data_IF_790568086854
#
_entry.id   IF_790568086854
#
_cell.length_a   1.000
_cell.length_b   1.000
_cell.length_c   1.000
_cell.angle_alpha   90.00
_cell.angle_beta   90.00
_cell.angle_gamma   90.00
#
_symmetry.space_group_name_H-M   'P 1'
#
loop_
_entity.id
_entity.type
_entity.pdbx_description
1 polymer ?
#
# COMPACT_ATOMS: atom_id res chain seq x y z
N UNK A 1 -33.49 -28.88 45.71
CA UNK A 1 -33.74 -28.12 44.34
C UNK A 1 -33.18 -26.45 44.56
N UNK A 2 -32.50 -26.24 44.25
CA UNK A 2 -32.25 -24.84 44.34
C UNK A 2 -32.38 -24.41 43.08
N UNK A 3 -32.44 -23.13 42.77
CA UNK A 3 -32.26 -22.18 41.05
C UNK A 3 -31.00 -21.65 41.14
N UNK A 4 -29.93 -21.70 39.91
CA UNK A 4 -28.91 -21.26 40.33
C UNK A 4 -29.01 -20.02 39.10
N UNK A 5 -29.08 -18.57 39.68
CA UNK A 5 -28.57 -17.50 39.71
C UNK A 5 -27.62 -16.71 38.72
N UNK A 6 -28.19 -16.90 37.46
CA UNK A 6 -27.13 -16.26 36.48
C UNK A 6 -27.48 -14.63 36.82
N UNK A 7 -25.92 -14.28 37.09
CA UNK A 7 -25.21 -13.01 37.06
C UNK A 7 -24.99 -12.81 35.74
N UNK A 8 -25.34 -11.70 35.32
CA UNK A 8 -25.59 -11.26 33.91
C UNK A 8 -24.63 -9.72 33.67
N UNK A 9 -23.39 -10.25 33.71
CA UNK A 9 -22.01 -8.81 33.36
C UNK A 9 -22.63 -8.01 32.53
N UNK A 10 -22.96 -6.65 32.42
CA UNK A 10 -23.25 -5.76 32.00
C UNK A 10 -21.93 -5.12 31.36
N UNK A 11 -21.61 -5.54 29.81
CA UNK A 11 -20.66 -5.16 28.94
C UNK A 11 -21.22 -3.08 28.49
N UNK A 12 -20.25 -2.66 29.42
CA UNK A 12 -20.42 -1.17 28.80
C UNK A 12 -20.48 -0.51 27.08
N UNK A 13 -21.80 -0.23 26.68
CA UNK A 13 -22.22 0.33 25.72
C UNK A 13 -21.08 1.52 24.95
N UNK A 14 -20.21 1.48 24.76
CA UNK A 14 -19.10 2.06 24.18
C UNK A 14 -20.14 2.90 23.01
N UNK A 15 -20.93 4.02 23.07
CA UNK A 15 -21.21 4.72 22.10
C UNK A 15 -20.60 5.49 20.96
N UNK A 16 -19.92 4.21 20.36
CA UNK A 16 -19.16 5.25 19.22
C UNK A 16 -20.49 6.36 18.59
N UNK A 17 -20.16 7.37 18.28
CA UNK A 17 -20.62 8.06 17.34
C UNK A 17 -20.48 7.85 16.03
N UNK A 18 -21.53 7.29 15.59
CA UNK A 18 -21.03 7.08 13.89
C UNK A 18 -21.79 8.60 13.49
N UNK A 19 -21.09 8.96 12.72
CA UNK A 19 -21.27 9.81 11.95
C UNK A 19 -21.67 9.31 10.32
N UNK A 20 -23.10 9.77 10.48
CA UNK A 20 -23.77 8.74 9.32
C UNK A 20 -22.99 9.39 7.68
N UNK A 21 -22.65 7.88 7.32
CA UNK A 21 -21.73 8.67 5.48
C UNK A 21 -22.97 9.03 5.00
N UNK A 22 -22.66 10.22 4.41
CA UNK A 22 -23.37 11.12 3.61
C UNK A 22 -24.04 10.36 2.38
N UNK A 23 -24.79 9.95 1.94
CA UNK A 23 -24.93 9.80 0.55
C UNK A 23 -24.58 10.34 -0.33
N UNK A 24 -23.60 9.89 -2.08
CA UNK A 24 -23.27 10.58 -2.96
C UNK A 24 -24.35 11.42 -3.43
N UNK A 25 -24.92 11.77 -3.31
CA UNK A 25 -25.75 12.80 -4.49
C UNK A 25 -26.16 14.17 -3.78
N UNK A 26 -25.64 15.09 -4.89
CA UNK A 26 -25.89 16.80 -4.72
C UNK A 26 -24.65 17.22 -3.40
N UNK A 27 -24.15 17.87 -4.40
CA UNK A 27 -22.85 18.62 -3.42
C UNK A 27 -23.99 19.96 -2.66
N UNK A 28 -24.12 19.74 -1.92
CA UNK A 28 -25.05 20.95 -1.07
C UNK A 28 -23.61 22.07 -0.64
N UNK A 29 -23.52 23.28 -1.85
CA UNK A 29 -22.94 24.70 -1.42
C UNK A 29 -22.92 24.83 -0.03
N UNK A 30 -23.94 24.11 1.09
CA UNK A 30 -24.00 25.24 2.48
C UNK A 30 -22.99 24.83 3.41
N UNK A 31 -21.84 24.24 3.18
CA UNK A 31 -20.57 23.78 3.94
C UNK A 31 -19.60 23.33 3.34
N UNK A 32 -18.24 24.46 3.50
CA UNK A 32 -17.31 24.05 2.59
C UNK A 32 -16.25 22.92 3.36
N UNK A 33 -15.90 22.16 1.96
CA UNK A 33 -14.88 20.80 2.91
C UNK A 33 -13.64 21.68 3.54
N UNK A 34 -13.70 21.51 4.62
CA UNK A 34 -12.12 21.81 4.97
C UNK A 34 -11.10 20.91 5.36
N UNK A 35 -9.78 21.80 4.73
CA UNK A 35 -9.13 21.13 4.38
C UNK A 35 -7.69 21.76 5.01
N UNK A 36 -6.66 20.93 5.84
CA UNK A 36 -5.46 20.91 6.24
C UNK A 36 -4.36 20.39 5.59
N UNK A 37 -3.48 21.07 5.35
CA UNK A 37 -2.50 20.43 4.26
C UNK A 37 -0.76 20.50 5.28
N UNK A 38 -0.44 19.72 5.13
CA UNK A 38 1.06 19.21 5.23
C UNK A 38 1.72 18.50 4.34
N UNK A 39 3.75 20.01 4.64
CA UNK A 39 4.13 19.16 3.00
C UNK A 39 5.61 20.14 3.45
N UNK A 40 6.41 19.83 3.64
CA UNK A 40 8.16 20.00 3.84
C UNK A 40 8.45 21.13 2.38
N UNK A 41 7.93 20.80 1.46
CA UNK A 41 8.33 21.59 0.61
C UNK A 41 7.62 23.55 0.83
N UNK A 42 8.28 24.19 1.21
CA UNK A 42 7.70 25.47 1.21
C UNK A 42 6.68 26.26 0.02
N UNK A 43 7.41 25.91 -0.79
CA UNK A 43 6.58 26.53 -2.62
C UNK A 43 5.72 25.50 -2.89
N UNK A 44 5.66 23.86 -2.73
CA UNK A 44 4.53 23.45 -2.85
C UNK A 44 3.52 23.37 -2.12
N UNK A 45 4.03 24.00 -0.80
CA UNK A 45 3.29 24.03 0.12
C UNK A 45 2.27 25.32 0.08
N UNK A 46 2.96 26.38 -0.12
CA UNK A 46 2.05 27.20 -0.82
C UNK A 46 1.00 26.85 -2.00
N UNK A 47 1.76 26.76 -3.63
CA UNK A 47 0.58 25.98 -4.49
C UNK A 47 -0.43 25.77 -3.91
N UNK A 48 -0.57 24.22 -3.05
CA UNK A 48 -1.65 23.32 -2.94
C UNK A 48 -2.45 24.54 -1.63
N UNK A 49 -1.70 25.18 -0.88
CA UNK A 49 -2.69 25.94 0.16
C UNK A 49 -3.44 27.01 -1.05
N UNK A 50 -2.82 27.66 -1.79
CA UNK A 50 -3.40 28.47 -3.10
C UNK A 50 -4.49 28.10 -3.65
N UNK A 51 -3.93 26.93 -5.00
CA UNK A 51 -5.12 26.02 -5.30
C UNK A 51 -6.63 26.12 -4.24
N UNK A 52 -6.45 25.15 -2.93
CA UNK A 52 -7.29 24.86 -2.27
C UNK A 52 -8.30 26.39 -1.84
N UNK A 53 -7.61 27.12 -1.57
CA UNK A 53 -8.18 28.55 -1.38
C UNK A 53 -8.99 29.26 -2.16
N UNK A 54 -8.62 28.63 -3.77
CA UNK A 54 -9.54 29.51 -4.47
C UNK A 54 -10.66 28.58 -5.16
N UNK A 55 -10.73 27.52 -4.33
CA UNK A 55 -12.03 26.88 -4.20
C UNK A 55 -13.12 27.43 -3.43
N UNK A 56 -14.64 27.63 -4.19
CA UNK A 56 -15.33 28.33 -3.07
C UNK A 56 -16.38 27.27 -2.75
N UNK A 57 -16.24 25.47 -2.98
CA UNK A 57 -16.42 24.33 -2.03
C UNK A 57 -15.33 24.38 -0.84
N UNK A 58 -14.55 24.81 -1.06
CA UNK A 58 -12.89 24.09 -0.08
C UNK A 58 -12.98 25.23 1.16
N UNK A 59 -12.37 24.98 1.76
CA UNK A 59 -12.10 26.09 3.39
C UNK A 59 -10.37 25.68 3.56
N UNK A 60 -9.49 26.25 3.12
CA UNK A 60 -8.17 25.92 3.86
C UNK A 60 -8.52 26.63 5.41
N UNK A 61 -7.96 25.11 6.32
CA UNK A 61 -7.73 26.06 8.04
C UNK A 61 -6.38 26.28 8.11
N UNK A 62 -5.55 25.56 7.61
CA UNK A 62 -3.99 26.14 7.77
C UNK A 62 -3.37 25.14 6.55
N UNK A 63 -1.32 25.34 6.76
CA UNK A 63 -0.65 24.48 6.28
C UNK A 63 0.26 24.48 7.44
N UNK A 64 1.17 23.20 7.42
CA UNK A 64 2.44 22.64 8.22
C UNK A 64 3.51 22.09 7.20
N UNK A 65 4.66 21.92 7.71
CA UNK A 65 5.84 21.38 7.26
C UNK A 65 6.56 20.36 8.01
N UNK A 66 5.50 20.23 8.94
CA UNK A 66 6.14 19.33 9.43
C UNK A 66 4.81 18.00 10.38
N UNK A 67 5.10 16.84 10.92
CA UNK A 67 4.41 16.14 11.58
C UNK A 67 3.92 17.42 13.01
N UNK A 68 4.51 17.69 13.96
CA UNK A 68 3.77 18.25 14.72
C UNK A 68 3.00 19.60 14.59
N UNK A 69 3.14 20.23 13.36
CA UNK A 69 2.29 21.33 13.07
C UNK A 69 1.10 20.64 12.37
N UNK A 70 1.38 19.77 11.86
CA UNK A 70 -0.15 18.87 11.31
C UNK A 70 -1.38 18.52 12.31
N UNK A 71 -0.44 17.79 13.03
CA UNK A 71 -1.24 17.46 14.68
C UNK A 71 -1.93 18.41 14.97
N UNK A 72 -1.20 19.49 15.44
CA UNK A 72 -1.92 20.52 15.99
C UNK A 72 -3.50 21.58 15.34
N UNK A 73 -2.44 21.20 13.83
CA UNK A 73 -3.95 21.81 12.86
C UNK A 73 -5.46 20.85 13.03
N UNK A 74 -5.22 19.48 13.11
CA UNK A 74 -5.98 18.30 13.13
C UNK A 74 -6.88 18.60 14.66
N UNK A 75 -6.01 18.98 15.42
CA UNK A 75 -6.68 19.15 16.96
C UNK A 75 -7.50 20.20 17.21
N UNK A 76 -6.82 21.18 16.56
CA UNK A 76 -7.63 22.96 16.08
C UNK A 76 -8.94 22.85 15.69
N UNK A 77 -8.53 22.18 14.22
CA UNK A 77 -9.20 22.61 13.08
C UNK A 77 -10.54 21.73 12.67
N UNK A 78 -10.84 20.25 13.38
CA UNK A 78 -11.83 19.20 13.11
C UNK A 78 -11.24 19.26 11.50
N UNK A 79 -10.44 18.95 10.46
CA UNK A 79 -11.27 19.29 9.25
C UNK A 79 -11.73 17.85 8.70
N UNK A 80 -12.08 18.41 7.37
CA UNK A 80 -12.84 16.96 6.94
C UNK A 80 -11.69 16.23 5.75
N UNK A 81 -10.95 16.47 5.43
CA UNK A 81 -9.84 16.46 5.15
C UNK A 81 -8.24 16.74 5.18
N UNK A 82 -7.60 16.55 5.31
CA UNK A 82 -6.08 16.17 5.29
C UNK A 82 -5.08 15.76 4.16
N UNK A 83 -4.12 16.76 3.86
CA UNK A 83 -3.41 16.69 2.43
C UNK A 83 -2.21 16.49 2.56
N UNK A 84 -1.33 15.46 2.58
CA UNK A 84 -0.30 14.87 3.20
C UNK A 84 0.95 14.59 2.59
N UNK A 85 2.06 15.24 2.50
CA UNK A 85 3.13 14.70 1.89
C UNK A 85 3.41 12.95 2.88
N UNK A 86 4.07 12.14 2.41
CA UNK A 86 4.85 11.05 3.43
C UNK A 86 5.78 11.28 3.90
N UNK A 87 6.28 11.67 3.32
CA UNK A 87 8.24 12.20 4.04
C UNK A 87 7.83 13.68 4.54
N UNK A 88 7.91 13.68 5.82
CA UNK A 88 8.02 14.90 6.80
C UNK A 88 9.04 14.93 7.81
N UNK A 89 9.64 15.98 8.32
CA UNK A 89 10.10 15.86 9.80
C UNK A 89 9.30 15.53 10.71
N UNK A 90 9.79 14.91 11.67
CA UNK A 90 11.17 14.52 12.18
C UNK A 90 12.14 13.51 11.45
N UNK A 91 11.86 13.02 11.24
CA UNK A 91 12.12 11.58 10.26
C UNK A 91 12.23 11.80 9.10
N UNK A 92 11.36 12.13 8.43
CA UNK A 92 11.48 12.25 6.41
C UNK A 92 11.18 10.70 6.22
N UNK A 93 10.33 9.93 6.93
CA UNK A 93 10.33 8.80 6.29
C UNK A 93 8.75 8.29 5.84
N UNK A 94 7.92 8.31 6.67
CA UNK A 94 6.43 7.55 6.64
C UNK A 94 5.57 8.10 7.40
N UNK A 95 5.75 9.84 7.62
CA UNK A 95 5.11 10.48 8.69
C UNK A 95 3.63 10.41 8.14
N UNK A 96 3.17 10.59 6.83
CA UNK A 96 2.10 11.49 6.31
C UNK A 96 1.11 9.47 6.16
N UNK A 97 1.88 9.11 6.37
CA UNK A 97 1.45 7.08 6.47
C UNK A 97 0.92 7.05 7.75
N UNK A 98 1.98 7.06 8.12
CA UNK A 98 1.43 7.06 9.84
C UNK A 98 0.21 7.88 10.78
N UNK A 99 -0.10 9.05 9.81
CA UNK A 99 -0.66 9.75 10.18
C UNK A 99 -2.37 9.24 9.89
N UNK A 100 -2.03 8.96 8.33
CA UNK A 100 -3.28 8.38 7.67
C UNK A 100 -4.06 7.11 8.65
N UNK A 101 -2.80 6.02 9.16
CA UNK A 101 -3.36 5.28 9.93
C UNK A 101 -3.98 5.58 11.64
N UNK A 102 -3.19 6.35 11.89
CA UNK A 102 -3.77 6.71 13.06
C UNK A 102 -5.31 7.46 13.15
N UNK A 103 -5.58 8.46 12.31
CA UNK A 103 -6.81 8.54 11.90
C UNK A 103 -7.96 8.05 11.41
N UNK A 104 -7.29 6.86 10.87
CA UNK A 104 -8.72 5.98 10.40
C UNK A 104 -9.12 4.99 11.64
N UNK A 105 -8.06 5.25 12.83
CA UNK A 105 -8.47 4.36 14.01
C UNK A 105 -9.39 6.01 15.15
N UNK A 106 -8.85 6.68 15.09
CA UNK A 106 -9.00 7.64 15.70
C UNK A 106 -10.24 8.40 15.65
N UNK A 107 -10.33 9.09 14.60
CA UNK A 107 -11.13 10.16 13.67
C UNK A 107 -11.34 9.32 11.95
N UNK A 108 -12.24 8.29 11.71
CA UNK A 108 -12.41 7.62 10.81
C UNK A 108 -13.24 8.58 9.02
N UNK A 109 -13.75 9.60 9.93
CA UNK A 109 -14.57 10.37 9.37
C UNK A 109 -13.68 11.28 8.56
N UNK A 110 -12.45 11.38 8.46
CA UNK A 110 -11.81 12.33 8.20
C UNK A 110 -11.00 11.51 6.94
N UNK A 111 -11.29 12.46 5.72
CA UNK A 111 -10.20 11.79 4.38
C UNK A 111 -8.75 12.22 4.34
N UNK A 112 -8.59 11.10 3.71
CA UNK A 112 -6.49 11.87 3.64
C UNK A 112 -6.49 11.61 2.29
N UNK A 113 -5.43 12.43 1.66
CA UNK A 113 -5.19 12.51 0.14
C UNK A 113 -3.04 12.57 0.72
N UNK A 114 -2.74 11.60 0.35
CA UNK A 114 -1.41 11.41 0.79
C UNK A 114 -0.49 11.81 -0.92
N UNK A 115 0.51 12.48 -0.43
CA UNK A 115 1.47 12.79 -1.54
C UNK A 115 2.31 12.17 -1.94
N UNK A 116 3.44 11.28 -2.72
CA UNK A 116 4.18 10.73 -3.25
C UNK A 116 5.46 11.07 -4.06
N UNK A 117 6.47 11.32 -3.91
CA UNK A 117 7.27 11.70 -4.77
C UNK A 117 7.81 10.55 -5.76
N UNK A 118 7.47 9.44 -5.21
CA UNK A 118 8.07 8.26 -5.82
C UNK A 118 6.86 7.19 -5.69
N UNK A 119 6.59 6.12 -6.16
CA UNK A 119 5.30 5.61 -6.54
C UNK A 119 5.82 4.43 -5.51
N UNK A 120 5.98 4.23 -4.51
CA UNK A 120 6.29 2.97 -3.37
C UNK A 120 5.42 2.56 -3.38
N UNK A 121 5.09 1.15 -3.59
CA UNK A 121 4.29 0.04 -3.45
C UNK A 121 3.86 -0.13 -2.00
N UNK A 122 4.95 0.19 -1.17
CA UNK A 122 5.22 -0.09 0.39
C UNK A 122 4.48 0.95 0.95
N UNK A 123 4.35 2.10 0.78
CA UNK A 123 3.56 2.91 1.37
C UNK A 123 2.19 2.71 0.84
N UNK A 124 1.95 2.77 -0.36
CA UNK A 124 -0.17 2.61 -1.07
C UNK A 124 -0.37 1.23 -0.28
N UNK A 125 0.30 0.00 0.12
CA UNK A 125 -0.33 -0.95 0.75
C UNK A 125 -0.47 -0.35 2.48
N UNK A 126 0.18 0.26 2.79
CA UNK A 126 0.07 0.46 4.26
C UNK A 126 -0.96 1.56 4.41
N UNK A 127 -1.31 2.49 3.72
CA UNK A 127 -2.27 3.82 3.53
C UNK A 127 -3.84 2.79 3.45
N UNK A 128 -3.62 1.45 2.55
CA UNK A 128 -4.97 0.93 1.92
C UNK A 128 -5.48 -0.48 3.09
N UNK A 129 -3.99 -0.67 3.74
CA UNK A 129 -4.58 -2.15 4.64
C UNK A 129 -5.50 -1.61 6.06
N UNK A 130 -6.42 -2.32 6.23
CA UNK A 130 -7.65 -1.91 6.88
C UNK A 130 -8.67 -1.11 5.95
N UNK A 131 -8.52 -1.32 4.55
CA UNK A 131 -9.64 -0.64 3.99
C UNK A 131 -9.09 0.83 2.95
N UNK A 132 -9.98 1.18 2.31
CA UNK A 132 -9.79 2.07 1.17
C UNK A 132 -10.95 3.31 1.09
N UNK A 133 -11.65 3.21 2.32
CA UNK A 133 -12.87 4.33 2.11
C UNK A 133 -12.01 5.83 2.71
N UNK A 134 -12.32 6.62 2.14
CA UNK A 134 -11.87 8.18 2.08
C UNK A 134 -9.87 8.26 2.14
N UNK A 135 -9.64 7.25 1.49
CA UNK A 135 -7.83 7.38 1.22
C UNK A 135 -7.56 7.73 -0.20
N UNK A 136 -6.86 8.80 -0.59
CA UNK A 136 -6.08 8.76 -1.80
C UNK A 136 -4.30 8.69 -1.66
N UNK A 137 -4.16 8.23 -2.59
CA UNK A 137 -2.80 7.91 -2.73
C UNK A 137 -2.36 8.58 -4.79
N UNK A 138 -1.66 10.03 -4.37
CA UNK A 138 -0.91 10.29 -5.92
C UNK A 138 0.16 10.50 -5.82
N UNK A 139 0.54 10.92 -6.75
CA UNK A 139 1.93 10.90 -7.13
C UNK A 139 2.15 12.54 -7.13
N UNK A 140 3.61 13.10 -6.41
CA UNK A 140 3.55 14.76 -6.60
C UNK A 140 3.74 15.51 -8.07
N UNK A 141 4.32 14.36 -9.19
CA UNK A 141 4.32 14.70 -10.54
C UNK A 141 3.01 15.17 -11.33
N UNK A 142 1.75 14.08 -10.33
CA UNK A 142 0.41 14.92 -10.77
C UNK A 142 -0.21 15.73 -9.76
N UNK A 143 -0.14 16.35 -8.97
CA UNK A 143 -0.05 17.90 -8.73
C UNK A 143 0.20 18.67 -9.27
N UNK A 144 1.21 18.99 -10.55
CA UNK A 144 0.81 19.45 -11.54
C UNK A 144 -0.62 19.74 -12.27
N UNK A 145 -1.21 18.57 -12.21
CA UNK A 145 -2.43 19.00 -12.39
C UNK A 145 -3.31 19.24 -11.43
N UNK A 146 -3.73 19.88 -11.27
CA UNK A 146 -4.44 20.89 -10.10
C UNK A 146 -5.83 19.86 -10.01
N UNK A 147 -6.75 19.98 -11.07
CA UNK A 147 -7.77 19.06 -11.46
C UNK A 147 -7.51 17.56 -10.97
N UNK A 148 -6.88 16.76 -10.97
CA UNK A 148 -6.86 15.98 -9.91
C UNK A 148 -6.27 15.76 -8.79
N UNK A 149 -6.15 16.92 -8.25
CA UNK A 149 -5.79 16.81 -6.64
C UNK A 149 -7.04 17.55 -5.97
N UNK A 150 -7.76 18.46 -6.61
CA UNK A 150 -8.92 18.84 -5.98
C UNK A 150 -10.19 17.23 -6.31
N UNK A 151 -10.23 16.94 -7.29
CA UNK A 151 -11.23 15.89 -7.05
C UNK A 151 -10.75 14.92 -6.02
N UNK A 152 -10.05 14.21 -6.09
CA UNK A 152 -9.11 12.83 -4.86
C UNK A 152 -9.29 14.15 -3.62
N UNK A 153 -9.34 15.49 -3.09
CA UNK A 153 -9.66 15.61 -2.02
C UNK A 153 -11.70 15.65 -2.01
N UNK A 154 -12.49 16.05 -2.77
CA UNK A 154 -13.76 15.99 -2.85
C UNK A 154 -14.27 14.49 -2.98
N UNK A 155 -13.58 13.46 -3.66
CA UNK A 155 -13.71 11.99 -3.01
C UNK A 155 -13.54 11.70 -1.79
N UNK A 156 -12.10 12.01 -1.15
CA UNK A 156 -12.20 11.52 -0.19
C UNK A 156 -13.03 11.87 1.03
N UNK A 157 -13.39 13.30 0.90
CA UNK A 157 -14.12 14.10 1.69
C UNK A 157 -15.79 13.38 1.90
N UNK A 158 -16.30 12.89 0.27
CA UNK A 158 -17.12 11.88 0.46
C UNK A 158 -17.04 10.63 0.80
N UNK A 159 -16.01 9.79 1.44
CA UNK A 159 -15.48 8.44 1.97
C UNK A 159 -15.36 7.52 1.18
N UNK A 160 -14.95 8.08 -0.34
CA UNK A 160 -14.90 7.10 -1.70
C UNK A 160 -12.97 7.54 -1.45
N UNK A 161 -12.59 6.15 -2.41
CA UNK A 161 -10.94 6.21 -2.85
C UNK A 161 -10.34 6.71 -4.07
N UNK A 162 -9.41 7.44 -4.22
CA UNK A 162 -8.71 7.45 -5.62
C UNK A 162 -7.20 6.88 -5.33
N UNK A 163 -6.41 6.35 -6.43
CA UNK A 163 -5.45 5.35 -6.49
C UNK A 163 -4.70 5.86 -7.54
N UNK A 164 -3.78 6.51 -7.90
CA UNK A 164 -2.91 6.69 -9.13
C UNK A 164 -3.20 5.26 -10.07
N UNK A 165 -3.30 5.23 -11.38
CA UNK A 165 -3.06 4.51 -11.83
C UNK A 165 -1.65 3.65 -11.93
N UNK A 166 -0.70 4.61 -11.85
CA UNK A 166 0.55 3.82 -11.77
C UNK A 166 1.07 2.92 -10.55
N UNK A 167 0.69 3.73 -9.39
CA UNK A 167 0.72 2.68 -8.34
C UNK A 167 -0.45 1.36 -8.22
N UNK A 168 -1.27 1.46 -8.83
CA UNK A 168 -2.44 0.60 -8.71
C UNK A 168 -1.04 -1.19 -9.71
N UNK A 169 -0.49 -0.44 -10.74
CA UNK A 169 -0.16 -1.11 -11.65
C UNK A 169 0.86 -1.93 -10.78
N UNK A 170 1.92 -0.76 -10.14
CA UNK A 170 3.00 -1.43 -9.27
C UNK A 170 3.10 -1.97 -8.19
N UNK A 171 1.54 -1.89 -8.02
CA UNK A 171 1.01 -2.64 -6.62
C UNK A 171 0.69 -4.19 -7.11
N UNK A 172 -0.23 -4.56 -8.79
CA UNK A 172 -0.13 -5.89 -9.44
C UNK A 172 1.23 -6.21 -9.29
N UNK A 173 2.40 -5.52 -10.11
CA UNK A 173 3.70 -6.09 -10.17
C UNK A 173 4.22 -6.66 -8.44
N UNK A 174 3.93 -5.97 -7.75
CA UNK A 174 4.65 -6.35 -6.47
C UNK A 174 3.85 -7.21 -5.86
N UNK A 175 2.36 -7.50 -6.18
CA UNK A 175 1.80 -8.84 -5.63
C UNK A 175 2.15 -10.06 -6.44
N UNK A 176 2.46 -9.63 -7.66
CA UNK A 176 2.44 -10.83 -8.44
C UNK A 176 4.12 -11.48 -8.08
N UNK A 177 4.95 -10.67 -7.63
CA UNK A 177 6.33 -10.64 -6.91
C UNK A 177 6.15 -11.72 -5.74
N UNK A 178 5.22 -10.94 -4.73
CA UNK A 178 4.99 -11.10 -3.10
C UNK A 178 4.08 -12.82 -3.06
N UNK A 179 3.44 -12.75 -4.29
CA UNK A 179 2.57 -14.13 -4.24
C UNK A 179 3.78 -15.34 -4.11
N UNK A 180 3.38 -16.17 -3.09
CA UNK A 180 4.36 -17.56 -3.05
C UNK A 180 4.69 -18.30 -4.31
N UNK A 181 6.79 -17.93 -4.97
CA UNK A 181 6.90 -17.96 -6.23
C UNK A 181 6.91 -19.46 -5.96
N UNK A 182 6.67 -20.46 -6.84
CA UNK A 182 6.99 -21.51 -6.94
C UNK A 182 8.18 -22.10 -6.77
N UNK A 183 9.00 -21.12 -6.33
CA UNK A 183 10.68 -21.64 -6.38
C UNK A 183 10.55 -21.63 -4.56
N UNK A 184 9.41 -20.55 -3.59
CA UNK A 184 9.61 -21.42 -2.18
C UNK A 184 9.57 -23.02 -2.14
N UNK A 185 8.85 -23.13 -2.67
CA UNK A 185 8.65 -24.56 -2.47
C UNK A 185 9.43 -25.27 -2.99
N UNK A 186 10.73 -25.09 -3.38
CA UNK A 186 12.32 -25.50 -2.97
C UNK A 186 12.43 -26.03 -2.24
N UNK A 187 12.82 -26.88 -1.65
CA UNK A 187 14.31 -27.05 -0.60
C UNK A 187 15.86 -25.97 -1.03
N UNK A 188 16.61 -25.60 0.06
CA UNK A 188 17.87 -24.93 -0.20
C UNK A 188 18.70 -26.08 -0.76
N UNK A 189 18.70 -26.88 -1.10
CA UNK A 189 19.66 -27.95 -1.70
C UNK A 189 19.13 -27.90 -3.20
N UNK A 190 17.77 -27.65 -3.35
CA UNK A 190 17.37 -27.85 -4.46
C UNK A 190 17.27 -26.37 -5.60
N UNK A 191 16.96 -25.62 -4.68
CA UNK A 191 17.34 -23.83 -5.18
C UNK A 191 18.89 -23.69 -5.13
N UNK A 192 19.76 -24.45 -5.08
CA UNK A 192 21.45 -24.28 -5.43
C UNK A 192 21.50 -25.39 -6.68
N UNK A 193 21.06 -26.43 -6.66
CA UNK A 193 21.20 -26.78 -7.93
C UNK A 193 20.12 -26.25 -9.10
N UNK A 194 19.47 -25.78 -9.10
CA UNK A 194 18.67 -24.55 -10.23
C UNK A 194 19.48 -23.67 -10.43
N UNK A 195 20.10 -22.77 -9.45
CA UNK A 195 21.44 -21.65 -9.54
C UNK A 195 22.21 -22.03 -10.71
N UNK A 196 23.04 -23.37 -10.05
CA UNK A 196 23.83 -23.71 -11.18
C UNK A 196 23.39 -24.23 -12.50
N UNK A 197 21.74 -24.52 -13.26
CA UNK A 197 21.34 -24.53 -14.01
C UNK A 197 21.48 -23.14 -14.84
N UNK A 198 21.17 -22.34 -13.93
CA UNK A 198 20.95 -21.17 -14.60
C UNK A 198 22.30 -20.42 -14.98
N UNK A 199 23.18 -20.78 -14.91
CA UNK A 199 25.00 -20.67 -14.75
C UNK A 199 24.98 -21.34 -15.96
N UNK A 200 24.19 -22.46 -16.88
CA UNK A 200 24.18 -23.11 -17.92
C UNK A 200 25.11 -24.49 -17.93
N UNK A 201 25.36 -24.72 -16.73
CA UNK A 201 26.60 -25.91 -15.94
C UNK A 201 25.47 -27.12 -16.53
N UNK A 202 26.70 -28.25 -16.93
CA UNK A 202 25.67 -29.79 -17.20
C UNK A 202 25.39 -30.11 -15.68
N UNK A 203 25.06 -31.86 -15.63
CA UNK A 203 24.92 -32.13 -14.72
C UNK A 203 25.91 -32.96 -14.13
N UNK A 204 27.07 -33.16 -14.64
CA UNK A 204 27.95 -33.55 -14.42
C UNK A 204 29.12 -32.11 -13.51
N UNK A 205 28.91 -30.91 -13.97
CA UNK A 205 29.61 -29.68 -13.63
C UNK A 205 28.84 -29.75 -12.58
N UNK A 206 27.51 -29.73 -12.22
CA UNK A 206 26.65 -29.56 -11.12
C UNK A 206 27.34 -30.45 -10.28
N UNK A 207 27.51 -31.65 -10.26
CA UNK A 207 28.09 -32.79 -9.38
C UNK A 207 29.22 -32.35 -9.10
N UNK A 208 30.11 -31.83 -9.66
CA UNK A 208 31.31 -31.53 -9.28
C UNK A 208 31.56 -30.60 -8.54
N UNK A 209 30.38 -29.45 -8.51
CA UNK A 209 30.65 -28.10 -8.06
C UNK A 209 29.98 -28.26 -6.84
N UNK A 210 29.09 -29.56 -6.60
CA UNK A 210 28.05 -29.34 -5.39
C UNK A 210 28.38 -30.91 -4.32
N UNK A 211 29.59 -31.24 -4.78
CA UNK A 211 29.91 -32.39 -4.57
C UNK A 211 29.12 -33.77 -4.43
N UNK A 212 28.48 -33.95 -5.07
CA UNK A 212 27.11 -35.05 -5.42
C UNK A 212 28.03 -36.15 -6.58
N UNK A 213 26.74 -37.23 -7.07
CA UNK A 213 26.83 -37.73 -8.11
C UNK A 213 26.07 -37.42 -8.75
N UNK A 214 26.28 -37.56 -9.95
CA UNK A 214 25.05 -36.79 -11.05
C UNK A 214 23.63 -37.69 -10.94
N UNK A 215 23.62 -39.01 -10.70
CA UNK A 215 22.55 -39.12 -10.40
C UNK A 215 21.55 -38.79 -9.11
N UNK A 216 22.33 -37.94 -8.22
CA UNK A 216 21.77 -36.91 -6.97
C UNK A 216 21.14 -35.82 -8.19
N UNK A 217 22.11 -35.15 -8.84
CA UNK A 217 21.47 -34.08 -9.56
C UNK A 217 20.42 -34.51 -10.24
N UNK A 218 20.44 -35.56 -10.98
CA UNK A 218 18.93 -36.06 -11.80
C UNK A 218 17.89 -35.98 -10.69
N UNK A 219 18.08 -36.85 -9.70
CA UNK A 219 16.99 -37.02 -8.85
C UNK A 219 16.41 -35.72 -8.02
N UNK A 220 17.48 -34.38 -8.17
CA UNK A 220 16.79 -32.91 -7.58
C UNK A 220 16.45 -32.41 -8.62
N UNK A 221 16.97 -32.52 -10.06
CA UNK A 221 16.55 -31.98 -11.07
C UNK A 221 15.12 -32.43 -11.73
N UNK A 222 14.34 -33.57 -11.48
CA UNK A 222 13.33 -34.09 -11.35
C UNK A 222 12.39 -33.59 -10.23
N UNK A 223 12.78 -33.23 -9.09
CA UNK A 223 11.90 -33.26 -7.73
C UNK A 223 11.82 -31.45 -8.18
N UNK A 224 12.83 -30.49 -8.63
CA UNK A 224 12.35 -29.18 -8.77
C UNK A 224 11.23 -28.87 -10.11
N UNK A 225 11.27 -30.02 -11.46
CA UNK A 225 10.61 -29.78 -12.13
C UNK A 225 9.08 -30.01 -11.53
N UNK A 226 9.02 -31.43 -10.91
CA UNK A 226 7.19 -31.57 -9.89
C UNK A 226 7.10 -30.55 -9.25
N UNK A 227 8.15 -29.85 -8.13
CA UNK A 227 7.60 -28.85 -7.37
C UNK A 227 7.20 -27.68 -8.32
N UNK A 228 7.67 -27.08 -9.24
CA UNK A 228 7.51 -26.24 -9.90
C UNK A 228 6.42 -26.75 -11.50
N UNK A 229 5.47 -27.52 -10.84
CA UNK A 229 4.54 -27.69 -12.52
C UNK A 229 5.03 -28.07 -13.44
N UNK A 230 6.45 -28.48 -13.90
CA UNK A 230 6.90 -28.86 -14.98
C UNK A 230 6.47 -30.42 -15.22
N UNK A 231 6.17 -31.26 -14.43
CA UNK A 231 6.36 -32.91 -15.03
C UNK A 231 5.53 -32.88 -15.90
N UNK A 232 4.51 -32.39 -16.09
CA UNK A 232 3.63 -33.33 -17.53
C UNK A 232 3.52 -32.61 -18.49
N UNK A 233 4.48 -31.34 -18.98
CA UNK A 233 4.62 -30.94 -19.96
C UNK A 233 5.37 -31.87 -20.97
N UNK A 234 4.56 -32.21 -22.15
CA UNK A 234 5.39 -32.44 -23.00
C UNK A 234 6.74 -32.09 -24.13
N UNK A 235 5.77 -30.83 -24.61
CA UNK A 235 6.08 -30.11 -25.29
C UNK A 235 7.55 -28.59 -24.73
N UNK A 236 7.55 -28.66 -23.99
CA UNK A 236 8.85 -27.98 -23.17
C UNK A 236 9.90 -28.25 -23.31
N UNK A 237 11.20 -28.15 -23.02
CA UNK A 237 12.46 -28.14 -22.07
C UNK A 237 12.10 -27.56 -20.65
N UNK A 238 11.82 -28.43 -20.20
CA UNK A 238 11.65 -28.33 -18.47
C UNK A 238 12.66 -27.52 -17.78
N UNK A 239 14.34 -28.22 -18.43
CA UNK A 239 15.16 -27.28 -17.53
C UNK A 239 15.18 -25.41 -18.11
N UNK A 240 15.32 -25.87 -19.27
CA UNK A 240 14.77 -24.14 -19.43
C UNK A 240 13.70 -23.25 -18.97
N UNK A 241 12.79 -24.13 -18.83
CA UNK A 241 11.42 -23.49 -18.09
C UNK A 241 12.14 -23.18 -16.98
N UNK A 242 12.38 -24.03 -16.01
CA UNK A 242 12.78 -23.86 -14.81
C UNK A 242 13.66 -22.64 -14.64
N UNK A 243 14.98 -22.31 -15.43
CA UNK A 243 15.62 -21.20 -15.46
C UNK A 243 15.39 -20.39 -15.87
N UNK A 244 14.19 -19.89 -16.88
CA UNK A 244 13.45 -18.96 -16.60
C UNK A 244 12.28 -18.51 -15.48
N UNK A 245 12.39 -19.06 -15.05
CA UNK A 245 11.15 -19.00 -13.37
C UNK A 245 12.16 -18.61 -12.58
N UNK A 246 13.03 -19.18 -12.48
CA UNK A 246 14.62 -18.53 -11.82
C UNK A 246 14.85 -17.25 -11.78
N UNK A 247 15.30 -17.23 -13.39
CA UNK A 247 15.76 -15.98 -13.52
C UNK A 247 14.34 -14.52 -13.50
N UNK A 248 12.95 -14.87 -13.55
CA UNK A 248 12.00 -14.24 -13.28
C UNK A 248 11.82 -13.86 -11.60
N UNK A 249 12.19 -14.44 -11.18
CA UNK A 249 12.04 -13.89 -9.70
C UNK A 249 13.02 -13.22 -8.54
N UNK A 250 14.23 -13.05 -9.33
CA UNK A 250 15.26 -12.25 -9.30
C UNK A 250 14.78 -10.72 -9.56
#
# INVERSE_FOLDING_TARGET
MRPVCAVAAAVPRVLAATREVRPASHYDLAVPIKVVIAEDNALLREGIGRVVSEQADMKLLGAAGDLDGLRSLIGDGDPDVVVTDIRMPPTSTDEGVRVATELRETRPGIGVVVLSQHGDPAYAVALLEGGTGGRAYLLKDRVADVDELLVAIREVAAGRSVVDPLIIESLVIANRRAAPSDLDRLTARELEVLEQMAQGKSNAAIAATLYLSERAIEKHSNAIFSKLGLAEEVDLNRRVKAVLLYLQAD
#
